data_IF_273067490656
#
_entry.id   IF_273067490656
#
_cell.length_a   1.000
_cell.length_b   1.000
_cell.length_c   1.000
_cell.angle_alpha   90.00
_cell.angle_beta   90.00
_cell.angle_gamma   90.00
#
_symmetry.space_group_name_H-M   'P 1'
#
loop_
_entity.id
_entity.type
_entity.pdbx_description
1 polymer ?
#
# COMPACT_ATOMS: atom_id res chain seq x y z
N UNK A 1 -10.09 0.08 -12.30
CA UNK A 1 -10.70 1.14 -11.46
C UNK A 1 -11.45 1.74 -12.84
N UNK A 2 -13.33 2.12 -12.84
CA UNK A 2 -13.81 1.97 -13.49
C UNK A 2 -13.18 4.22 -12.98
N UNK A 3 -12.97 4.67 -14.00
CA UNK A 3 -12.68 6.21 -14.23
C UNK A 3 -13.36 6.83 -14.17
N UNK A 4 -14.83 6.73 -13.56
CA UNK A 4 -15.97 7.53 -13.65
C UNK A 4 -15.86 8.48 -12.29
N UNK A 5 -16.04 9.65 -12.29
CA UNK A 5 -15.68 10.40 -11.40
C UNK A 5 -16.69 10.74 -10.64
N UNK A 6 -18.30 10.04 -10.68
CA UNK A 6 -19.55 10.00 -10.18
C UNK A 6 -19.47 9.81 -8.79
N UNK A 7 -18.74 8.30 -8.53
CA UNK A 7 -18.46 8.51 -7.08
C UNK A 7 -18.04 8.88 -6.29
N UNK A 8 -17.19 9.37 -6.72
CA UNK A 8 -15.71 10.44 -5.96
C UNK A 8 -16.40 11.85 -5.66
N UNK A 9 -17.05 11.95 -6.84
CA UNK A 9 -18.14 13.46 -6.45
C UNK A 9 -18.68 13.38 -5.34
N UNK A 10 -19.69 12.54 -5.33
CA UNK A 10 -21.25 12.13 -4.46
C UNK A 10 -20.03 11.90 -2.78
N UNK A 11 -19.21 11.05 -2.73
CA UNK A 11 -18.11 11.30 -1.87
C UNK A 11 -17.90 12.51 -0.99
N UNK A 12 -17.33 13.55 -2.16
CA UNK A 12 -17.03 14.75 -1.66
C UNK A 12 -18.28 15.57 -1.22
N UNK A 13 -19.20 15.74 -2.00
CA UNK A 13 -20.23 16.76 -1.60
C UNK A 13 -20.66 16.56 -0.45
N UNK A 14 -21.14 16.18 0.57
CA UNK A 14 -21.34 16.04 1.61
C UNK A 14 -20.22 16.81 3.07
N UNK A 15 -18.93 16.84 2.19
CA UNK A 15 -18.06 17.48 2.89
C UNK A 15 -17.57 19.27 2.29
N UNK A 16 -18.50 19.52 1.69
CA UNK A 16 -18.22 21.12 1.27
C UNK A 16 -18.56 22.06 1.78
N UNK A 17 -19.49 22.05 3.68
CA UNK A 17 -19.32 22.78 4.36
C UNK A 17 -18.13 22.76 5.12
N UNK A 18 -17.06 21.65 5.22
CA UNK A 18 -15.81 21.79 5.85
C UNK A 18 -15.22 22.36 5.24
N UNK A 19 -14.82 22.36 3.72
CA UNK A 19 -14.30 22.84 2.71
C UNK A 19 -14.14 24.00 3.03
N UNK A 20 -15.28 24.57 2.59
CA UNK A 20 -15.88 26.07 2.83
C UNK A 20 -15.36 27.05 4.33
N UNK A 21 -15.49 26.09 5.58
CA UNK A 21 -15.38 26.61 7.03
C UNK A 21 -13.26 26.87 6.98
N UNK A 22 -13.18 25.43 6.21
CA UNK A 22 -11.06 25.50 6.18
C UNK A 22 -10.98 26.85 5.39
N UNK A 23 -11.48 26.92 4.10
CA UNK A 23 -10.79 27.86 3.32
C UNK A 23 -11.20 29.58 4.09
N UNK A 24 -12.19 29.93 4.34
CA UNK A 24 -12.49 30.86 5.51
C UNK A 24 -11.48 30.86 6.49
N UNK A 25 -11.51 30.22 7.60
CA UNK A 25 -10.76 30.14 8.78
C UNK A 25 -9.14 29.86 8.41
N UNK A 26 -8.41 29.94 6.92
CA UNK A 26 -7.11 30.16 6.29
C UNK A 26 -6.80 31.19 5.83
N UNK A 27 -7.80 31.61 5.25
CA UNK A 27 -7.81 33.12 4.75
C UNK A 27 -7.94 34.25 5.60
N UNK A 28 -8.54 33.84 6.76
CA UNK A 28 -8.29 34.97 7.97
C UNK A 28 -7.61 35.07 8.92
N UNK A 29 -6.48 33.72 8.72
CA UNK A 29 -5.67 33.67 10.05
C UNK A 29 -5.88 32.76 10.89
N UNK A 30 -7.04 32.55 10.93
CA UNK A 30 -7.83 32.01 12.48
C UNK A 30 -7.70 30.55 12.51
N UNK A 31 -7.04 29.85 11.41
CA UNK A 31 -6.58 28.64 11.70
C UNK A 31 -5.37 28.88 11.78
N UNK A 32 -4.77 28.00 13.51
CA UNK A 32 -3.08 27.49 13.82
C UNK A 32 -2.34 27.07 12.19
N UNK A 33 -2.87 26.48 11.49
CA UNK A 33 -2.06 26.17 10.44
C UNK A 33 -1.77 27.19 9.47
N UNK A 34 -2.54 28.39 9.32
CA UNK A 34 -2.70 29.54 8.25
C UNK A 34 -1.46 30.16 8.27
N UNK A 35 -0.21 30.01 9.07
CA UNK A 35 1.35 30.52 9.06
C UNK A 35 1.83 29.51 8.41
N UNK A 36 1.71 28.36 8.72
CA UNK A 36 2.74 27.22 8.39
C UNK A 36 2.59 26.59 7.01
N UNK A 37 1.35 26.35 6.61
CA UNK A 37 0.52 25.66 5.35
C UNK A 37 -0.17 26.50 4.15
N UNK A 38 -0.14 26.06 3.03
CA UNK A 38 -0.97 26.64 2.00
C UNK A 38 -1.94 26.50 2.30
N UNK A 39 -3.36 27.22 1.91
CA UNK A 39 -4.53 26.98 1.84
C UNK A 39 -5.00 25.57 1.19
N UNK A 40 -4.00 25.05 0.32
CA UNK A 40 -4.52 23.77 -0.72
C UNK A 40 -3.84 22.69 0.43
N UNK A 41 -2.80 22.90 1.00
CA UNK A 41 -2.43 21.45 1.90
C UNK A 41 -3.57 21.63 3.14
N UNK A 42 -3.50 22.44 3.45
CA UNK A 42 -4.97 22.74 4.54
C UNK A 42 -6.09 22.14 4.39
N UNK A 43 -6.43 22.19 2.76
CA UNK A 43 -7.94 21.83 2.44
C UNK A 43 -8.11 20.33 2.26
N UNK A 44 -7.05 19.81 1.78
CA UNK A 44 -6.42 18.80 1.19
C UNK A 44 -6.47 17.72 2.33
N UNK A 45 -5.39 18.46 4.01
CA UNK A 45 -5.40 17.31 5.02
C UNK A 45 -6.46 17.20 5.61
N UNK A 46 -7.55 18.12 5.62
CA UNK A 46 -9.03 18.47 6.75
C UNK A 46 -9.62 17.53 5.90
N UNK A 47 -10.20 18.15 4.53
CA UNK A 47 -10.65 16.63 3.92
C UNK A 47 -10.18 15.11 4.11
N UNK A 48 -8.97 14.53 3.74
CA UNK A 48 -8.37 13.13 4.14
C UNK A 48 -8.85 12.84 5.40
N UNK A 49 -8.51 13.84 6.61
CA UNK A 49 -8.60 13.63 8.21
C UNK A 49 -10.62 13.11 8.51
N UNK A 50 -11.23 13.58 7.39
CA UNK A 50 -12.86 13.93 7.38
C UNK A 50 -13.46 12.42 7.08
N UNK A 51 -12.56 11.77 5.85
CA UNK A 51 -12.52 10.41 6.00
C UNK A 51 -11.89 9.57 6.63
N UNK A 52 -10.78 9.53 7.16
CA UNK A 52 -10.12 8.41 8.18
C UNK A 52 -10.64 8.54 9.27
N UNK A 53 -11.50 9.87 9.70
CA UNK A 53 -11.99 10.27 11.25
C UNK A 53 -13.08 9.99 11.49
N UNK A 54 -13.64 10.53 10.42
CA UNK A 54 -15.40 10.47 10.67
C UNK A 54 -16.27 10.08 10.27
N UNK A 55 -15.70 8.43 9.55
CA UNK A 55 -16.40 7.61 8.73
C UNK A 55 -17.02 6.21 10.10
N UNK A 56 -17.85 5.78 9.56
CA UNK A 56 -18.11 4.85 10.78
C UNK A 56 -17.35 3.39 10.49
N UNK A 57 -17.28 3.00 11.88
CA UNK A 57 -16.20 2.26 11.84
C UNK A 57 -16.49 0.73 11.14
N UNK A 58 -16.23 0.44 10.75
CA UNK A 58 -16.43 -1.09 9.73
C UNK A 58 -15.38 -2.33 10.44
N UNK A 59 -15.45 -3.54 9.97
CA UNK A 59 -15.18 -4.54 10.89
C UNK A 59 -13.70 -4.55 9.71
N UNK A 60 -12.81 -4.83 10.53
CA UNK A 60 -11.27 -5.02 9.76
C UNK A 60 -11.55 -6.01 8.30
N UNK A 61 -11.42 -7.21 8.65
CA UNK A 61 -11.75 -8.34 7.71
C UNK A 61 -12.53 -7.33 6.43
N UNK A 62 -13.86 -6.47 6.52
CA UNK A 62 -14.32 -6.31 5.53
C UNK A 62 -13.02 -4.99 5.01
N UNK A 63 -12.39 -4.00 5.50
CA UNK A 63 -11.59 -3.30 4.84
C UNK A 63 -10.51 -3.95 3.98
N UNK A 64 -9.97 -5.23 4.76
CA UNK A 64 -8.87 -5.95 3.84
C UNK A 64 -9.92 -6.70 2.83
N UNK A 65 -10.97 -7.23 2.97
CA UNK A 65 -11.25 -7.51 1.64
C UNK A 65 -11.35 -6.79 1.03
N UNK A 66 -11.40 -5.45 0.65
CA UNK A 66 -11.95 -4.61 0.02
C UNK A 66 -10.53 -4.07 -0.69
N UNK A 67 -9.72 -3.63 0.22
CA UNK A 67 -8.48 -3.39 0.07
C UNK A 67 -6.86 -4.77 -1.13
N UNK A 68 -7.48 -5.80 -0.53
CA UNK A 68 -6.71 -6.88 -0.96
C UNK A 68 -6.84 -6.93 -2.26
N UNK A 69 -8.38 -6.14 -3.12
CA UNK A 69 -8.71 -6.86 -4.00
C UNK A 69 -7.13 -6.61 -5.78
N UNK A 70 -6.43 -7.81 -5.83
CA UNK A 70 -5.52 -7.44 -7.06
C UNK A 70 -6.41 -6.69 -8.08
N UNK A 71 -5.88 -5.61 -8.55
CA UNK A 71 -5.96 -4.91 -10.14
C UNK A 71 -5.08 -6.30 -11.15
N UNK A 72 -6.12 -6.75 -12.39
CA UNK A 72 -5.46 -7.02 -13.22
C UNK A 72 -4.44 -6.87 -14.12
N UNK A 73 -3.61 -7.43 -14.36
CA UNK A 73 -2.66 -7.50 -14.84
C UNK A 73 -2.32 -7.20 -16.15
N UNK A 74 -2.04 -5.69 -16.38
CA UNK A 74 -2.57 -5.28 -17.81
C UNK A 74 -1.26 -4.21 -18.37
N UNK A 75 -0.45 -4.43 -19.29
CA UNK A 75 0.19 -3.07 -20.07
C UNK A 75 1.66 -4.21 -20.25
N UNK A 76 2.77 -2.61 -20.20
CA UNK A 76 3.95 -3.06 -20.07
C UNK A 76 4.55 -3.39 -18.84
N UNK A 77 4.28 -4.71 -18.32
CA UNK A 77 4.69 -5.40 -16.64
C UNK A 77 5.07 -6.59 -17.51
N UNK A 78 5.82 -6.79 -16.16
CA UNK A 78 6.40 -8.15 -16.30
C UNK A 78 6.04 -8.67 -14.67
N UNK A 79 5.70 -9.30 -14.36
CA UNK A 79 4.80 -10.11 -13.02
C UNK A 79 5.30 -11.43 -12.87
N UNK A 80 6.36 -11.97 -12.31
CA UNK A 80 6.75 -13.45 -11.53
C UNK A 80 6.48 -13.39 -10.34
N UNK A 81 5.11 -14.20 -9.64
CA UNK A 81 5.12 -14.56 -8.11
C UNK A 81 5.87 -15.60 -7.53
N UNK A 82 6.22 -15.03 -6.43
CA UNK A 82 7.17 -16.18 -5.53
C UNK A 82 6.72 -15.93 -4.25
N UNK A 83 6.67 -16.95 -3.57
CA UNK A 83 6.67 -17.61 -2.34
C UNK A 83 8.44 -17.63 -1.40
N UNK A 84 8.56 -16.65 -0.33
CA UNK A 84 9.77 -16.82 0.24
C UNK A 84 9.22 -17.43 1.42
N UNK A 85 10.01 -18.81 1.93
CA UNK A 85 9.38 -19.94 2.60
C UNK A 85 10.05 -19.39 4.29
N UNK A 86 9.56 -19.04 4.67
CA UNK A 86 10.04 -18.90 6.51
C UNK A 86 11.03 -19.19 7.03
N UNK A 87 12.16 -18.56 7.63
CA UNK A 87 12.98 -19.69 8.41
C UNK A 87 12.37 -20.23 9.27
N UNK A 88 13.48 -21.53 9.54
CA UNK A 88 13.60 -22.76 10.13
C UNK A 88 13.79 -22.29 11.95
N UNK A 89 13.97 -20.96 11.67
CA UNK A 89 14.37 -20.27 13.20
C UNK A 89 12.89 -19.48 13.63
N UNK A 90 13.02 -19.37 15.15
CA UNK A 90 11.71 -18.42 15.50
C UNK A 90 12.30 -17.68 15.84
N UNK A 91 13.44 -16.71 15.93
CA UNK A 91 14.17 -15.95 16.80
C UNK A 91 13.79 -14.06 16.11
N UNK A 92 13.15 -14.01 15.10
CA UNK A 92 12.41 -13.05 14.99
C UNK A 92 11.47 -12.58 15.30
N UNK A 93 10.30 -13.85 15.66
CA UNK A 93 9.06 -13.50 16.03
C UNK A 93 9.25 -13.64 17.92
N UNK A 94 10.19 -14.39 18.47
CA UNK A 94 10.61 -13.91 19.77
C UNK A 94 11.20 -12.56 20.07
N UNK A 95 11.91 -11.92 18.96
CA UNK A 95 12.55 -10.75 19.39
C UNK A 95 10.98 -9.51 19.25
N UNK A 96 10.33 -9.64 18.71
CA UNK A 96 9.17 -9.23 17.94
C UNK A 96 8.35 -9.25 19.23
N UNK A 97 7.65 -10.17 20.15
CA UNK A 97 7.36 -10.52 21.04
C UNK A 97 8.23 -9.84 22.38
N UNK A 98 9.45 -9.89 22.23
CA UNK A 98 10.03 -9.37 23.34
C UNK A 98 9.76 -7.71 23.67
N UNK A 99 10.17 -7.32 22.02
CA UNK A 99 9.70 -5.74 22.05
C UNK A 99 8.00 -5.13 21.81
N UNK A 100 7.13 -5.97 21.81
CA UNK A 100 6.07 -5.76 22.16
C UNK A 100 5.44 -5.64 23.79
N UNK A 101 5.93 -6.87 24.72
CA UNK A 101 6.09 -6.74 26.04
C UNK A 101 6.95 -5.90 26.72
N UNK A 102 8.31 -5.31 26.05
CA UNK A 102 8.67 -4.22 26.29
C UNK A 102 8.26 -2.96 26.52
N UNK A 103 7.30 -3.01 25.20
CA UNK A 103 6.51 -1.78 25.23
C UNK A 103 5.31 -1.64 26.35
N UNK A 104 5.06 -2.55 26.90
CA UNK A 104 3.89 -2.37 27.89
C UNK A 104 3.76 -1.27 28.56
N UNK A 105 2.88 -0.42 29.66
CA UNK A 105 2.99 0.45 30.47
C UNK A 105 2.24 -0.46 32.35
N UNK A 106 2.43 0.13 32.84
CA UNK A 106 2.22 -0.73 33.94
C UNK A 106 0.49 -0.17 34.22
N UNK A 107 -0.20 -1.02 34.21
CA UNK A 107 -1.79 -1.03 33.88
C UNK A 107 -2.31 -2.21 32.89
N UNK A 108 -1.42 -1.87 32.06
CA UNK A 108 -1.82 -3.49 30.83
C UNK A 108 -2.04 -4.83 31.43
N UNK A 109 -1.88 -4.77 32.66
CA UNK A 109 -1.88 -6.06 33.10
C UNK A 109 -2.56 -6.41 34.18
N UNK A 110 -4.08 -6.37 33.31
CA UNK A 110 -4.55 -7.18 33.98
C UNK A 110 -5.57 -8.43 33.27
N UNK A 111 -5.74 -9.91 33.36
CA UNK A 111 -5.98 -10.65 32.56
C UNK A 111 -6.85 -10.20 31.91
N UNK A 112 -6.16 -10.78 30.45
CA UNK A 112 -7.03 -10.75 29.06
C UNK A 112 -6.98 -9.93 27.85
N UNK A 113 -6.29 -8.92 27.88
CA UNK A 113 -5.31 -8.02 27.28
C UNK A 113 -4.46 -8.19 26.42
N UNK A 114 -3.74 -9.65 26.01
CA UNK A 114 -3.03 -10.32 25.26
C UNK A 114 -3.16 -10.46 23.74
N UNK A 115 -2.30 -10.07 23.42
CA UNK A 115 -2.41 -10.62 21.72
C UNK A 115 -2.35 -11.98 21.81
N UNK A 116 -2.88 -12.40 20.27
CA UNK A 116 -2.74 -14.28 20.21
C UNK A 116 -1.29 -13.67 19.46
N UNK A 117 -0.27 -15.12 19.99
CA UNK A 117 1.12 -14.73 19.35
C UNK A 117 1.01 -15.40 17.94
N UNK A 118 1.01 -14.76 16.89
CA UNK A 118 1.07 -15.24 15.56
C UNK A 118 2.10 -16.29 14.85
N UNK A 119 1.82 -17.41 14.57
CA UNK A 119 2.90 -18.02 14.03
C UNK A 119 3.77 -17.43 12.78
N UNK A 120 5.16 -17.46 12.37
CA UNK A 120 6.09 -17.46 11.17
C UNK A 120 5.29 -17.99 10.32
N UNK A 121 4.72 -17.42 8.82
CA UNK A 121 4.36 -17.76 7.67
C UNK A 121 5.37 -17.60 6.72
N UNK A 122 4.97 -17.96 5.85
CA UNK A 122 5.70 -17.90 4.11
C UNK A 122 5.31 -16.55 3.90
N UNK A 123 5.73 -15.44 3.04
CA UNK A 123 5.76 -14.35 2.70
C UNK A 123 5.66 -14.25 1.04
N UNK A 124 4.38 -14.02 0.36
CA UNK A 124 4.32 -13.82 -0.98
C UNK A 124 4.62 -12.71 -1.18
N UNK A 125 5.33 -12.51 -2.62
CA UNK A 125 6.32 -11.47 -3.43
C UNK A 125 6.14 -11.53 -4.74
N UNK A 126 6.26 -10.65 -5.30
CA UNK A 126 6.03 -10.24 -7.11
C UNK A 126 7.43 -9.41 -7.42
N UNK A 127 7.77 -10.59 -8.17
CA UNK A 127 9.40 -9.58 -9.22
C UNK A 127 8.86 -8.80 -10.17
N UNK A 128 8.87 -7.79 -10.18
CA UNK A 128 8.42 -6.84 -11.27
C UNK A 128 9.24 -5.92 -12.25
N UNK A 129 9.24 -6.18 -13.57
CA UNK A 129 9.72 -5.46 -14.33
C UNK A 129 9.42 -4.65 -15.40
N UNK A 130 9.90 -4.32 -16.60
CA UNK A 130 9.21 -3.22 -17.29
C UNK A 130 9.17 -4.45 -18.63
N UNK A 131 7.89 -4.70 -19.15
CA UNK A 131 7.62 -5.12 -20.29
C UNK A 131 7.49 -3.95 -21.68
N UNK A 132 9.24 -4.26 -22.24
CA UNK A 132 9.41 -3.35 -23.31
C UNK A 132 8.33 -3.87 -24.85
N UNK A 133 8.42 -5.04 -25.21
CA UNK A 133 7.88 -5.33 -26.46
C UNK A 133 6.05 -5.67 -26.14
N UNK A 134 5.55 -5.11 -25.05
CA UNK A 134 4.11 -5.17 -24.54
C UNK A 134 3.50 -4.08 -25.14
N UNK A 135 2.01 -3.92 -25.85
CA UNK A 135 1.40 -2.55 -25.45
C UNK A 135 0.78 -2.53 -24.45
N UNK A 136 -0.03 -1.44 -24.48
CA UNK A 136 -1.05 -0.57 -23.10
C UNK A 136 -2.28 -1.84 -23.03
N UNK A 137 -2.23 -2.19 -24.18
CA UNK A 137 -3.99 -3.64 -23.70
C UNK A 137 -3.42 -4.75 -24.28
N UNK A 138 -2.15 -5.10 -23.99
CA UNK A 138 -1.00 -6.55 -23.46
C UNK A 138 -1.93 -7.36 -22.11
N UNK A 139 -2.15 -8.49 -22.29
CA UNK A 139 -2.39 -8.91 -20.90
C UNK A 139 -1.47 -10.03 -20.99
N UNK A 140 -1.84 -10.67 -19.10
CA UNK A 140 -0.59 -11.12 -18.84
C UNK A 140 -0.37 -12.49 -19.81
N UNK A 141 1.06 -13.06 -19.57
CA UNK A 141 1.47 -14.37 -20.17
C UNK A 141 0.93 -15.50 -19.68
N UNK A 142 0.12 -16.29 -20.09
CA UNK A 142 -0.02 -17.67 -19.45
C UNK A 142 1.15 -18.31 -19.70
N UNK A 143 2.20 -18.30 -18.62
CA UNK A 143 3.26 -19.41 -18.65
C UNK A 143 3.94 -19.48 -16.72
N UNK A 144 4.28 -20.21 -16.66
CA UNK A 144 4.94 -20.33 -15.25
C UNK A 144 5.54 -19.70 -14.49
N UNK A 145 5.74 -19.01 -13.58
CA UNK A 145 6.08 -17.98 -13.14
C UNK A 145 8.01 -17.42 -13.13
N UNK A 146 8.46 -18.69 -12.42
CA UNK A 146 9.58 -18.90 -12.93
C UNK A 146 10.24 -18.51 -14.71
N UNK A 147 9.26 -19.09 -15.26
CA UNK A 147 9.39 -18.63 -17.00
C UNK A 147 9.41 -17.12 -17.06
N UNK A 148 8.24 -16.45 -16.49
CA UNK A 148 8.28 -15.25 -16.66
C UNK A 148 9.44 -14.03 -16.04
N UNK A 149 9.83 -14.96 -14.99
CA UNK A 149 11.45 -14.16 -14.32
C UNK A 149 12.55 -14.35 -15.33
N UNK A 150 12.68 -15.53 -15.92
CA UNK A 150 13.76 -15.71 -17.01
C UNK A 150 13.55 -14.66 -17.87
N UNK A 151 12.14 -14.79 -18.96
CA UNK A 151 12.08 -13.38 -20.02
C UNK A 151 12.22 -12.36 -19.30
N UNK A 152 11.51 -12.36 -18.28
CA UNK A 152 11.81 -10.58 -17.66
C UNK A 152 13.10 -10.03 -17.58
N UNK A 153 14.18 -11.04 -17.09
CA UNK A 153 15.22 -11.02 -17.21
C UNK A 153 16.02 -10.93 -18.03
N UNK A 154 16.00 -10.93 -19.60
CA UNK A 154 16.19 -11.17 -20.65
C UNK A 154 16.37 -9.28 -20.98
N UNK A 155 15.17 -8.30 -20.82
CA UNK A 155 14.86 -7.53 -20.88
C UNK A 155 15.47 -6.50 -19.75
N UNK A 156 16.19 -6.69 -18.73
CA UNK A 156 16.70 -6.21 -17.47
C UNK A 156 18.08 -5.36 -18.44
N UNK A 157 18.49 -3.97 -18.50
CA UNK A 157 19.49 -3.83 -18.48
C UNK A 157 20.48 -3.30 -17.37
N UNK A 158 19.86 -3.20 -16.29
CA UNK A 158 20.88 -2.68 -15.37
C UNK A 158 20.80 -3.28 -14.16
N UNK A 159 21.97 -4.07 -13.33
CA UNK A 159 21.87 -4.72 -12.54
C UNK A 159 20.85 -4.31 -10.80
N UNK A 160 20.44 -3.44 -10.95
CA UNK A 160 19.84 -2.27 -9.92
C UNK A 160 18.48 -3.55 -9.72
N UNK A 161 18.18 -3.56 -8.19
CA UNK A 161 17.37 -4.31 -7.26
C UNK A 161 16.44 -3.39 -6.29
N UNK A 162 15.37 -2.94 -6.77
CA UNK A 162 14.39 -2.07 -6.02
C UNK A 162 14.41 -2.87 -4.96
N UNK A 163 13.86 -3.21 -3.19
CA UNK A 163 13.12 -3.75 -2.90
C UNK A 163 11.85 -2.96 -2.23
N UNK A 164 10.92 -3.50 -2.65
CA UNK A 164 9.91 -2.51 -2.38
C UNK A 164 8.67 -3.03 -1.28
N UNK A 165 8.73 -2.74 -0.20
CA UNK A 165 7.66 -3.03 0.79
C UNK A 165 6.14 -1.86 0.49
N UNK A 166 5.31 -2.40 0.60
CA UNK A 166 4.33 -1.68 0.31
C UNK A 166 3.59 -1.39 1.42
N UNK A 167 3.12 0.08 1.19
CA UNK A 167 2.02 0.90 2.49
C UNK A 167 0.84 0.08 2.79
N UNK A 168 -0.38 0.42 3.25
CA UNK A 168 -1.46 0.18 3.71
C UNK A 168 -1.17 -0.52 5.09
N UNK A 169 -0.65 0.54 6.19
CA UNK A 169 -0.63 0.77 7.36
C UNK A 169 -0.57 -0.84 8.21
N UNK A 170 0.37 -1.84 7.26
CA UNK A 170 0.68 -2.80 7.79
C UNK A 170 -1.25 -4.20 7.80
N UNK A 171 -2.07 -3.36 7.69
CA UNK A 171 -3.39 -4.77 7.58
C UNK A 171 -4.11 -4.49 6.54
N UNK A 172 -3.85 -3.09 5.43
CA UNK A 172 -4.64 -3.20 3.82
C UNK A 172 -3.26 -3.06 2.80
N UNK A 173 -3.80 -3.80 1.92
CA UNK A 173 -3.13 -3.76 0.64
C UNK A 173 -2.55 -4.89 0.15
N UNK A 174 -1.60 -4.88 -0.83
CA UNK A 174 -1.58 -5.96 -1.55
C UNK A 174 0.08 -5.68 -2.65
N UNK A 175 1.07 -6.52 -2.56
CA UNK A 175 2.28 -6.07 -3.76
C UNK A 175 1.22 -6.18 -5.14
N UNK A 176 0.79 -6.61 -5.38
CA UNK A 176 -0.76 -6.51 -6.31
C UNK A 176 -0.84 -4.87 -6.69
N UNK A 177 -1.54 -4.48 -6.00
CA UNK A 177 -1.79 -3.16 -5.81
C UNK A 177 -0.91 -2.02 -6.12
N UNK A 178 0.38 -2.22 -5.59
CA UNK A 178 1.33 -1.21 -6.18
C UNK A 178 2.03 -1.71 -7.68
N UNK A 179 1.89 -2.41 -8.03
CA UNK A 179 2.30 -2.79 -9.19
C UNK A 179 2.34 -0.99 -10.34
N UNK A 180 1.97 -0.40 -10.31
CA UNK A 180 1.79 0.68 -11.04
C UNK A 180 3.30 1.52 -10.80
N UNK A 181 3.80 1.51 -9.64
CA UNK A 181 4.80 1.99 -8.49
C UNK A 181 6.11 1.47 -9.39
N UNK A 182 5.84 -0.04 -8.68
CA UNK A 182 7.20 -1.03 -8.85
C UNK A 182 7.32 -0.96 -10.07
N UNK A 183 6.26 -1.08 -11.26
CA UNK A 183 6.83 -0.91 -12.65
C UNK A 183 7.63 0.50 -13.00
N UNK A 184 7.19 1.58 -12.68
CA UNK A 184 7.55 2.85 -12.87
C UNK A 184 9.27 3.05 -12.21
N UNK A 185 9.41 2.13 -11.60
CA UNK A 185 10.77 2.31 -10.39
C UNK A 185 11.44 0.84 -11.37
N UNK A 186 11.20 0.01 -12.07
CA UNK A 186 11.57 -0.69 -12.73
C UNK A 186 11.81 -0.26 -14.44
N UNK A 187 11.19 0.66 -14.59
CA UNK A 187 11.64 1.11 -15.65
C UNK A 187 12.68 2.25 -15.79
N UNK A 188 12.49 3.32 -14.97
CA UNK A 188 13.56 4.38 -14.19
C UNK A 188 14.84 3.38 -14.47
N UNK A 189 14.89 2.82 -13.79
CA UNK A 189 16.08 1.92 -13.06
C UNK A 189 16.80 1.05 -14.19
N UNK A 190 15.95 0.96 -15.12
CA UNK A 190 16.25 -0.33 -16.20
C UNK A 190 17.13 -1.45 -15.35
N UNK A 191 16.21 -1.88 -14.41
CA UNK A 191 16.52 -2.98 -13.11
C UNK A 191 14.91 -3.56 -12.82
N UNK A 192 14.82 -4.17 -12.08
CA UNK A 192 14.02 -4.89 -11.17
C UNK A 192 13.44 -4.08 -10.03
N UNK A 193 12.36 -4.77 -9.57
CA UNK A 193 11.58 -4.27 -8.42
C UNK A 193 11.08 -5.96 -7.67
N UNK A 194 11.59 -6.40 -6.32
CA UNK A 194 10.92 -7.09 -5.74
C UNK A 194 9.73 -6.57 -4.89
N UNK A 195 8.96 -6.82 -5.35
CA UNK A 195 7.95 -6.40 -4.27
C UNK A 195 6.78 -6.87 -3.08
N UNK A 196 7.18 -6.72 -2.19
CA UNK A 196 6.60 -7.34 -1.06
C UNK A 196 5.87 -7.12 0.17
#
# INVERSE_FOLDING_TARGET
MDTSPLPMLKAILPKVPLIGKTAISHALGFSEHSQYWDLRTELIINVLRSFINDSPPRPLSQLQRMSLKAPEVKGRIWVSRIMMEKPQEDDVRQKLFKAIEGLREEGDGAAGRGFTEPELRDVEAEWVGYRAGATKASVELRIPDKQKYEEMMKEVESPTTVLYLHGGAYYLMDPATHRPTTKKLAKLTKGRCLSV
#
